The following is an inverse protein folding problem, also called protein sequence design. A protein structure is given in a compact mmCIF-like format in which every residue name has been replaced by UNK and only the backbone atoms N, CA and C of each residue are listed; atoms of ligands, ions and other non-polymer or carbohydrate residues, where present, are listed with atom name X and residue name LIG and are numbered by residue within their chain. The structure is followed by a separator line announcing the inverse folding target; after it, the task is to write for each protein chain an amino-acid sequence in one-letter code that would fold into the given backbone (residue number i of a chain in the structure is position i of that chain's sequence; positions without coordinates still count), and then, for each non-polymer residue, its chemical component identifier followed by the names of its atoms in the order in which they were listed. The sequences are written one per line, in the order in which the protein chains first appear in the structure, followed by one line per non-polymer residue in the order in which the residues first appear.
data_IF_742287618186
#
_entry.id   IF_742287618186
#
_cell.length_a   1.000
_cell.length_b   1.000
_cell.length_c   1.000
_cell.angle_alpha   90.00
_cell.angle_beta   90.00
_cell.angle_gamma   90.00
#
_symmetry.space_group_name_H-M   'P 1'
#
loop_
_entity.id
_entity.type
_entity.pdbx_description
1 polymer ?
#
# COMPACT_ATOMS: atom_id res chain seq x y z
N UNK A 1 -2.13 5.99 22.06
CA UNK A 1 -1.64 4.42 22.51
C UNK A 1 -1.25 4.03 21.27
N UNK A 2 -0.97 4.41 20.21
CA UNK A 2 -0.40 3.84 19.16
C UNK A 2 1.61 3.40 19.16
N UNK A 3 1.69 4.64 19.65
CA UNK A 3 3.38 4.54 20.31
C UNK A 3 3.50 3.70 21.47
N UNK A 4 2.90 3.39 22.58
CA UNK A 4 2.82 2.25 23.71
C UNK A 4 3.03 0.81 22.51
N UNK A 5 1.83 0.73 21.65
CA UNK A 5 1.92 -0.84 21.07
C UNK A 5 3.30 -0.88 20.20
N UNK A 6 3.48 -0.05 19.19
CA UNK A 6 4.63 0.35 18.06
C UNK A 6 5.94 -0.12 19.22
N UNK A 7 6.14 0.55 20.59
CA UNK A 7 7.62 0.39 21.12
C UNK A 7 7.63 -0.84 22.03
N UNK A 8 6.16 -1.67 22.38
CA UNK A 8 5.94 -2.78 22.83
C UNK A 8 6.50 -4.28 21.85
N UNK A 9 5.68 -4.34 20.01
CA UNK A 9 6.23 -4.63 19.07
C UNK A 9 6.29 -4.09 17.65
N UNK A 10 7.00 -4.11 16.92
CA UNK A 10 7.08 -3.62 16.12
C UNK A 10 6.69 -4.16 14.21
N UNK A 11 6.65 -5.70 15.09
CA UNK A 11 6.09 -6.63 14.31
C UNK A 11 4.60 -6.83 14.21
N UNK A 12 3.93 -6.53 15.44
CA UNK A 12 2.34 -6.41 16.09
C UNK A 12 1.45 -5.16 15.29
N UNK A 13 2.51 -4.25 15.57
CA UNK A 13 2.01 -3.15 14.82
C UNK A 13 2.13 -3.14 13.22
N UNK A 14 2.71 -3.80 12.62
CA UNK A 14 3.13 -4.01 11.59
C UNK A 14 1.46 -4.46 11.16
N UNK A 15 1.47 -5.82 12.02
CA UNK A 15 0.00 -6.51 11.45
C UNK A 15 -0.94 -6.43 12.02
N UNK A 16 -1.35 -5.40 13.16
CA UNK A 16 -2.36 -4.75 13.32
C UNK A 16 -2.99 -3.72 12.00
N UNK A 17 -2.02 -2.71 11.33
CA UNK A 17 -2.18 -1.81 10.10
C UNK A 17 -2.54 -2.94 9.35
N UNK A 18 -1.82 -4.33 8.93
CA UNK A 18 -2.05 -4.81 7.67
C UNK A 18 -3.59 -5.48 7.81
N UNK A 19 -4.01 -5.87 9.26
CA UNK A 19 -5.29 -6.68 9.07
C UNK A 19 -6.13 -5.45 9.09
N UNK A 20 -6.08 -4.04 9.55
CA UNK A 20 -6.82 -3.04 9.52
C UNK A 20 -7.17 -2.55 8.14
N UNK A 21 -5.85 -2.68 7.12
CA UNK A 21 -5.70 -2.52 5.91
C UNK A 21 -6.52 -3.23 4.97
N UNK A 22 -6.85 -4.47 5.14
CA UNK A 22 -7.35 -5.34 4.72
C UNK A 22 -9.24 -5.11 5.02
N UNK A 23 -9.56 -5.21 6.41
CA UNK A 23 -10.73 -5.07 6.33
C UNK A 23 -11.13 -3.90 6.23
N UNK A 24 -10.74 -2.64 6.47
CA UNK A 24 -11.58 -1.22 5.93
C UNK A 24 -11.30 -0.93 4.36
N UNK A 25 -10.37 -1.51 4.03
CA UNK A 25 -10.33 -1.37 2.22
C UNK A 25 -11.34 -2.27 1.45
N UNK A 26 -11.51 -3.62 1.86
CA UNK A 26 -12.64 -4.66 1.63
C UNK A 26 -13.98 -3.87 2.08
N UNK A 27 -14.04 -3.50 2.82
CA UNK A 27 -15.25 -3.06 3.54
C UNK A 27 -15.58 -1.86 2.72
N UNK A 28 -14.84 -0.74 2.48
CA UNK A 28 -15.43 0.02 1.52
C UNK A 28 -15.53 -0.08 0.13
N UNK A 29 -15.24 -1.08 -0.23
CA UNK A 29 -15.36 -1.45 -1.89
C UNK A 29 -16.78 -2.51 -1.78
N UNK A 30 -16.83 -2.82 -0.59
CA UNK A 30 -18.24 -3.87 -0.96
C UNK A 30 -18.86 -2.35 -0.49
N UNK A 31 -19.06 -1.23 0.21
CA UNK A 31 -20.28 -0.32 0.65
C UNK A 31 -20.42 0.46 -0.96
N UNK A 32 -19.08 0.50 -1.20
CA UNK A 32 -18.78 1.42 -2.77
C UNK A 32 -19.53 0.87 -3.89
N UNK A 33 -19.55 -0.46 -4.52
CA UNK A 33 -20.05 -1.51 -4.58
C UNK A 33 -21.84 -1.48 -4.64
N UNK A 34 -22.26 -1.29 -3.09
CA UNK A 34 -23.77 -1.25 -2.86
C UNK A 34 -24.46 0.14 -3.43
N UNK A 35 -23.26 1.14 -3.78
CA UNK A 35 -23.49 2.32 -3.96
C UNK A 35 -23.86 2.40 -5.28
N UNK A 36 -23.40 1.80 -6.00
CA UNK A 36 -23.21 1.77 -7.27
C UNK A 36 -22.13 3.24 -8.18
N UNK A 37 -21.12 3.10 -7.15
CA UNK A 37 -20.02 4.17 -7.59
C UNK A 37 -18.81 3.27 -6.86
N UNK A 38 -17.79 2.82 -8.07
CA UNK A 38 -16.80 2.26 -7.32
C UNK A 38 -15.94 3.42 -6.90
N UNK A 39 -15.31 2.82 -5.51
CA UNK A 39 -14.77 3.94 -4.94
C UNK A 39 -15.03 4.93 -4.08
N UNK A 40 -16.17 5.01 -4.00
CA UNK A 40 -16.78 6.60 -3.39
C UNK A 40 -16.46 6.03 -1.81
N UNK A 41 -16.93 5.18 -1.46
CA UNK A 41 -16.58 4.70 0.11
C UNK A 41 -14.99 4.60 0.65
N UNK A 42 -14.22 3.80 -0.36
CA UNK A 42 -13.30 3.61 -0.08
C UNK A 42 -11.78 4.41 -0.08
N UNK A 43 -12.03 5.49 -1.11
CA UNK A 43 -11.20 5.93 -1.14
C UNK A 43 -11.22 7.60 0.18
N UNK A 44 -12.35 7.92 0.64
CA UNK A 44 -12.03 8.32 1.99
C UNK A 44 -11.25 7.75 3.27
N UNK A 45 -11.69 6.28 2.94
CA UNK A 45 -11.27 5.56 3.91
C UNK A 45 -9.42 5.29 3.77
N UNK A 46 -9.04 5.32 2.77
CA UNK A 46 -7.48 5.35 1.87
C UNK A 46 -7.08 6.49 2.29
N UNK A 47 -7.78 7.59 2.15
CA UNK A 47 -6.85 8.89 2.89
C UNK A 47 -7.00 8.96 4.07
N UNK A 48 -7.79 8.75 5.11
CA UNK A 48 -7.88 8.76 6.39
C UNK A 48 -7.06 7.89 6.87
N UNK A 49 -7.03 6.56 6.68
CA UNK A 49 -5.51 5.87 6.51
C UNK A 49 -4.06 6.18 6.19
N UNK A 50 -4.05 6.66 4.94
CA UNK A 50 -2.58 7.16 4.67
C UNK A 50 -2.43 8.64 5.51
N UNK A 51 -2.88 9.47 5.40
CA UNK A 51 -2.95 10.16 6.52
C UNK A 51 -2.39 10.18 7.86
N UNK A 52 -3.39 9.29 8.41
CA UNK A 52 -3.22 8.67 10.12
C UNK A 52 -1.44 8.00 10.17
N UNK A 53 -1.05 7.51 9.02
CA UNK A 53 -0.12 6.54 8.88
C UNK A 53 0.91 7.52 9.48
N UNK A 54 0.66 8.40 8.06
CA UNK A 54 1.97 9.36 7.88
C UNK A 54 1.79 10.53 8.94
N UNK A 55 1.14 10.84 9.31
CA UNK A 55 0.98 11.45 10.78
C UNK A 55 1.72 11.20 11.65
N UNK A 56 1.69 9.67 12.12
CA UNK A 56 2.11 9.16 13.10
C UNK A 56 3.48 8.84 12.88
N UNK A 57 4.20 8.54 11.63
CA UNK A 57 5.44 8.58 11.25
C UNK A 57 6.28 9.88 11.88
N UNK A 58 5.69 10.78 10.61
CA UNK A 58 6.50 12.15 11.06
C UNK A 58 6.36 12.53 12.72
N UNK A 59 5.42 12.48 13.14
CA UNK A 59 5.49 13.29 14.66
C UNK A 59 6.35 12.31 15.49
N UNK A 60 6.88 10.65 15.30
CA UNK A 60 7.93 9.90 15.97
C UNK A 60 9.19 10.09 15.04
N UNK A 61 9.35 11.15 14.13
CA UNK A 61 10.58 11.03 13.46
C UNK A 61 11.05 9.77 12.60
N UNK A 62 10.25 9.06 12.82
CA UNK A 62 10.60 7.66 11.70
C UNK A 62 10.29 7.86 10.51
N UNK A 63 10.53 8.53 9.55
CA UNK A 63 10.24 9.15 8.16
C UNK A 63 11.62 8.36 7.28
N UNK A 64 12.69 8.95 7.98
CA UNK A 64 13.92 8.32 7.08
C UNK A 64 13.70 7.06 7.36
N UNK A 65 13.82 6.22 8.56
CA UNK A 65 13.32 4.81 8.92
C UNK A 65 12.48 4.19 7.75
N UNK A 66 11.57 4.68 7.44
CA UNK A 66 10.30 3.87 6.84
C UNK A 66 10.78 4.55 5.06
N UNK A 67 11.12 5.15 5.07
CA UNK A 67 11.99 5.82 3.22
C UNK A 67 11.08 6.72 2.70
N UNK A 68 10.60 7.72 3.61
CA UNK A 68 10.33 8.83 3.26
C UNK A 68 11.01 10.32 3.08
N UNK A 69 12.34 9.16 2.58
CA UNK A 69 13.09 10.46 2.49
C UNK A 69 14.19 11.23 1.08
N UNK A 70 14.37 11.94 0.87
CA UNK A 70 14.79 12.22 -0.56
C UNK A 70 15.47 10.84 -1.10
N UNK A 71 15.39 11.04 -2.38
CA UNK A 71 16.46 9.80 -3.36
C UNK A 71 17.82 9.85 -3.15
N UNK A 72 18.06 8.68 -2.40
CA UNK A 72 19.76 9.05 -1.92
C UNK A 72 20.72 8.80 -2.91
N UNK A 73 20.25 7.92 -4.04
CA UNK A 73 21.04 7.20 -5.15
C UNK A 73 21.40 7.99 -6.25
N UNK A 74 22.60 8.40 -7.21
CA UNK A 74 22.52 9.06 -8.49
C UNK A 74 21.76 8.60 -9.50
N UNK A 75 21.08 9.42 -10.56
CA UNK A 75 20.09 9.23 -11.37
C UNK A 75 20.67 7.88 -12.55
N UNK A 76 21.92 8.11 -12.82
CA UNK A 76 22.12 7.14 -13.31
C UNK A 76 21.88 5.72 -12.65
N UNK A 77 21.88 4.92 -11.51
CA UNK A 77 21.18 4.13 -10.80
C UNK A 77 19.92 3.85 -11.33
N UNK A 78 18.99 4.61 -11.19
CA UNK A 78 17.75 4.68 -11.35
C UNK A 78 17.45 3.69 -12.52
N UNK A 79 18.40 3.87 -13.66
CA UNK A 79 18.21 2.64 -14.73
C UNK A 79 17.76 1.21 -14.00
N UNK A 80 18.16 0.97 -13.40
CA UNK A 80 17.76 -0.40 -12.55
C UNK A 80 16.50 -0.68 -12.51
N UNK A 81 16.04 0.42 -12.22
CA UNK A 81 14.26 0.43 -12.25
C UNK A 81 13.56 0.77 -13.82
N UNK A 82 14.14 0.54 -14.81
CA UNK A 82 13.99 0.44 -16.45
C UNK A 82 12.80 -0.61 -16.62
N UNK A 83 12.88 -1.86 -16.28
CA UNK A 83 12.34 -2.70 -16.13
C UNK A 83 10.53 -2.68 -15.45
N UNK A 84 10.94 -2.24 -14.66
CA UNK A 84 9.12 -1.73 -13.87
C UNK A 84 8.65 -0.44 -14.38
N UNK A 85 9.04 0.26 -14.62
CA UNK A 85 8.99 1.37 -15.92
C UNK A 85 8.23 0.95 -17.31
N UNK A 86 8.82 -0.13 -18.13
CA UNK A 86 8.40 -1.24 -18.76
C UNK A 86 6.91 -1.69 -18.50
N UNK A 87 7.32 -2.68 -17.34
CA UNK A 87 5.87 -3.51 -16.76
C UNK A 87 4.71 -2.26 -16.57
N UNK A 88 5.17 -0.97 -16.15
CA UNK A 88 4.34 0.43 -15.91
C UNK A 88 3.30 0.17 -17.08
N UNK A 89 4.12 0.51 -18.10
CA UNK A 89 3.37 0.69 -19.76
C UNK A 89 3.01 -0.09 -20.38
N UNK A 90 3.08 -1.57 -20.15
CA UNK A 90 2.38 -2.92 -20.59
C UNK A 90 0.82 -2.93 -20.86
N UNK A 91 -0.02 -2.29 -19.69
CA UNK A 91 -1.40 -1.91 -19.65
C UNK A 91 -1.70 -1.29 -21.07
N UNK A 92 -0.92 -0.12 -21.73
CA UNK A 92 -1.26 0.51 -22.50
C UNK A 92 -0.81 0.25 -24.07
N UNK A 93 -0.14 -1.21 -24.17
CA UNK A 93 0.73 -1.43 -25.76
C UNK A 93 -0.45 -1.98 -26.44
N UNK A 94 -1.71 -2.45 -26.04
CA UNK A 94 -2.84 -2.61 -26.64
C UNK A 94 -3.79 -1.29 -26.66
N UNK A 95 -3.63 -0.50 -26.41
CA UNK A 95 -4.40 0.64 -27.09
C UNK A 95 -5.00 1.34 -25.13
N UNK A 96 -6.21 2.07 -25.28
CA UNK A 96 -6.09 3.02 -24.29
C UNK A 96 -7.81 3.20 -24.37
N UNK A 97 -8.68 3.16 -23.58
CA UNK A 97 -10.29 2.93 -23.55
C UNK A 97 -10.87 3.57 -22.42
N UNK A 98 -11.70 4.69 -22.48
CA UNK A 98 -12.27 4.64 -21.64
C UNK A 98 -13.69 4.03 -21.06
N UNK A 99 -13.38 3.00 -19.99
CA UNK A 99 -14.40 2.36 -19.57
C UNK A 99 -15.17 2.66 -18.30
N UNK A 100 -14.88 3.23 -17.62
CA UNK A 100 -15.28 3.99 -16.31
C UNK A 100 -15.56 5.68 -16.69
N UNK A 101 -17.02 6.20 -16.36
CA UNK A 101 -17.05 7.42 -15.82
C UNK A 101 -16.04 8.12 -15.51
N UNK A 102 -15.73 9.49 -15.53
CA UNK A 102 -14.79 10.67 -15.42
C UNK A 102 -14.74 10.51 -14.00
N UNK A 103 -15.98 10.36 -13.45
CA UNK A 103 -15.63 10.27 -11.69
C UNK A 103 -14.73 8.98 -11.53
N UNK A 104 -15.43 7.77 -11.86
CA UNK A 104 -15.19 6.47 -11.53
C UNK A 104 -13.26 6.42 -11.55
N UNK A 105 -12.91 7.01 -12.94
CA UNK A 105 -11.36 7.19 -13.38
C UNK A 105 -11.27 8.04 -12.10
N UNK A 106 -11.23 9.47 -12.10
CA UNK A 106 -10.81 10.09 -10.60
C UNK A 106 -10.80 9.53 -9.74
N UNK A 107 -11.56 8.49 -9.06
CA UNK A 107 -11.89 8.01 -7.57
C UNK A 107 -10.81 6.94 -7.56
N UNK A 108 -10.48 5.85 -8.79
CA UNK A 108 -9.82 4.67 -9.42
C UNK A 108 -8.65 5.65 -9.40
N UNK A 109 -7.96 6.45 -9.51
CA UNK A 109 -6.39 6.47 -9.91
C UNK A 109 -6.03 7.08 -8.20
N UNK A 110 -6.66 7.83 -7.63
CA UNK A 110 -6.70 8.60 -6.22
C UNK A 110 -6.48 7.13 -5.30
N UNK A 111 -7.67 6.26 -5.16
CA UNK A 111 -7.49 5.36 -4.74
C UNK A 111 -6.22 4.18 -4.41
N UNK A 112 -5.83 3.96 -5.73
CA UNK A 112 -4.67 3.28 -6.19
C UNK A 112 -3.21 4.11 -5.80
N UNK A 113 -3.34 5.40 -5.94
CA UNK A 113 -1.93 6.06 -5.30
C UNK A 113 -2.32 5.72 -4.11
N UNK A 114 -3.46 6.08 -2.98
CA UNK A 114 -3.10 5.91 -1.49
C UNK A 114 -3.09 4.47 -0.96
N UNK A 115 -3.38 3.47 -1.84
CA UNK A 115 -2.89 1.78 -2.01
C UNK A 115 -1.66 1.69 -2.37
N UNK A 116 -0.99 2.51 -3.27
CA UNK A 116 0.14 2.32 -3.40
C UNK A 116 1.18 2.70 -2.20
N UNK A 117 1.01 4.17 -1.74
CA UNK A 117 1.41 4.75 -0.53
C UNK A 117 0.83 3.68 0.83
N UNK A 118 0.32 3.44 0.94
CA UNK A 118 -0.22 2.46 2.19
C UNK A 118 0.88 0.78 2.26
N UNK A 119 0.44 0.28 1.05
CA UNK A 119 1.56 -0.86 0.75
C UNK A 119 2.95 -0.73 1.25
N UNK A 120 3.21 -0.05 0.38
CA UNK A 120 4.69 0.55 0.68
C UNK A 120 4.86 0.74 2.11
N UNK A 121 4.13 1.72 3.01
CA UNK A 121 4.73 2.18 4.31
C UNK A 121 4.42 0.74 5.21
N UNK A 122 3.00 -0.19 4.76
CA UNK A 122 3.08 -0.84 5.68
C UNK A 122 3.91 -2.13 5.70
N UNK A 123 4.44 -2.90 4.63
CA UNK A 123 4.92 -4.06 4.12
C UNK A 123 6.38 -3.69 4.27
N UNK A 124 7.08 -2.36 3.23
CA UNK A 124 8.36 -2.24 3.07
C UNK A 124 8.91 -1.18 4.58
N UNK A 125 7.85 -0.30 4.92
CA UNK A 125 7.82 0.39 5.73
C UNK A 125 7.60 -0.19 7.23
N UNK A 126 7.04 -0.27 7.76
CA UNK A 126 7.03 -1.42 8.77
C UNK A 126 7.38 -2.65 9.26
N UNK A 127 6.68 -3.60 8.29
CA UNK A 127 6.97 -5.08 8.48
C UNK A 127 7.94 -5.28 8.12
N UNK A 128 8.73 -5.22 6.92
CA UNK A 128 9.89 -5.75 6.51
C UNK A 128 11.26 -4.88 7.63
N UNK A 129 11.14 -3.65 7.81
CA UNK A 129 12.00 -2.78 8.77
C UNK A 129 11.81 -3.36 9.66
N UNK A 130 10.87 -3.90 10.48
CA UNK A 130 10.89 -4.99 12.19
C UNK A 130 11.15 -6.44 11.70
N UNK A 131 11.04 -6.80 10.66
CA UNK A 131 11.80 -8.22 10.69
C UNK A 131 13.12 -8.04 10.20
N UNK A 132 13.57 -7.54 9.84
CA UNK A 132 15.25 -7.36 9.51
C UNK A 132 16.02 -7.01 10.54
N UNK A 133 15.53 -6.99 11.80
CA UNK A 133 16.43 -6.47 12.97
C UNK A 133 16.35 -7.96 13.50
N UNK A 134 15.72 -9.40 12.89
CA UNK A 134 15.90 -11.07 13.23
C UNK A 134 16.54 -11.28 11.97
N UNK A 135 16.90 -10.91 10.82
CA UNK A 135 17.40 -10.94 9.71
C UNK A 135 16.80 -10.98 8.60
N UNK A 136 17.72 -10.57 7.42
CA UNK A 136 17.47 -9.88 6.43
C UNK A 136 16.66 -10.80 5.35
N UNK A 137 16.95 -12.43 5.15
CA UNK A 137 16.33 -13.15 4.52
C UNK A 137 15.04 -13.45 4.47
N UNK A 138 14.86 -13.66 6.10
CA UNK A 138 13.30 -14.07 6.58
C UNK A 138 12.62 -12.96 6.30
N UNK A 139 12.92 -11.64 6.30
CA UNK A 139 12.46 -10.35 6.19
C UNK A 139 11.75 -10.41 4.93
N UNK A 140 12.59 -10.82 3.92
CA UNK A 140 12.47 -10.52 2.31
C UNK A 140 11.25 -11.58 2.21
N UNK A 141 11.67 -12.84 2.42
CA UNK A 141 10.20 -14.41 2.45
C UNK A 141 9.16 -13.75 3.02
N UNK A 142 9.06 -13.20 4.28
CA UNK A 142 7.82 -12.96 4.99
C UNK A 142 7.50 -12.03 4.32
N UNK A 143 7.56 -10.97 4.06
CA UNK A 143 7.14 -9.82 3.46
C UNK A 143 6.84 -9.63 2.00
N UNK A 144 7.44 -10.83 1.26
CA UNK A 144 6.67 -11.32 0.43
C UNK A 144 5.87 -12.17 0.01
N UNK A 145 5.55 -12.34 0.92
CA UNK A 145 4.91 -14.04 0.88
C UNK A 145 3.56 -13.59 1.62
N UNK A 146 3.59 -12.64 2.85
CA UNK A 146 2.25 -11.71 2.91
C UNK A 146 1.96 -10.76 2.56
N UNK A 147 2.42 -10.46 1.31
CA UNK A 147 2.09 -9.31 0.60
C UNK A 147 1.20 -9.99 -0.65
N UNK A 148 1.92 -11.63 -0.99
CA UNK A 148 1.38 -11.98 -1.96
C UNK A 148 -0.11 -12.61 -1.70
N UNK A 149 0.11 -13.14 -0.19
CA UNK A 149 -1.27 -13.78 0.37
C UNK A 149 -2.73 -12.78 0.37
N UNK A 150 -2.35 -11.59 0.75
CA UNK A 150 -3.14 -10.19 0.46
C UNK A 150 -3.60 -10.40 -0.85
N UNK A 151 -3.01 -10.32 -1.93
CA UNK A 151 -4.00 -10.23 -3.12
C UNK A 151 -4.45 -12.04 -3.73
N UNK A 152 -4.12 -12.70 -3.11
CA UNK A 152 -4.73 -14.09 -3.19
C UNK A 152 -5.83 -14.00 -2.55
N UNK A 153 -6.24 -13.24 -1.19
CA UNK A 153 -7.33 -13.49 -0.63
C UNK A 153 -8.31 -12.57 -1.60
N UNK A 154 -7.32 -10.97 -1.75
CA UNK A 154 -8.44 -9.93 -3.33
C UNK A 154 -9.29 -10.87 -4.20
N UNK A 155 -7.97 -11.96 -4.93
CA UNK A 155 -8.51 -12.76 -5.94
C UNK A 155 -9.78 -13.29 -5.82
N UNK A 156 -9.86 -14.03 -4.44
CA UNK A 156 -10.86 -15.14 -3.74
C UNK A 156 -12.69 -14.24 -3.52
N UNK A 157 -12.00 -13.25 -3.25
CA UNK A 157 -13.27 -12.05 -2.58
C UNK A 157 -13.88 -12.14 -4.43
N UNK A 158 -13.30 -12.37 -5.61
CA UNK A 158 -14.41 -11.58 -6.75
C UNK A 158 -13.72 -10.24 -6.99
N UNK A 159 -12.44 -9.54 -6.31
CA UNK A 159 -11.58 -8.46 -6.61
C UNK A 159 -10.38 -8.44 -6.91
N UNK A 160 -10.69 -9.78 -8.08
CA UNK A 160 -9.06 -9.71 -9.06
C UNK A 160 -8.71 -8.74 -9.66
N UNK A 161 -7.29 -7.92 -9.75
CA UNK A 161 -7.11 -6.61 -10.46
C UNK A 161 -7.26 -6.43 -11.63
#
# INVERSE_FOLDING_TARGET
MLNKLYEKSEIWFAVAWIIAYVVLASTGDNISADLGIDKIVTLPILIAMSAGLYFFVRKNGLTEKYGLCKPQLPAAKMLFYAPLFILLTANLWYGAAMNLSPLETVLYILSMFCVGFLEEMIFRGLLFQAMVKNGVRAAIIVSSVTFGIGHIVNLINGSGA
#
